data_IF_565692372880
#
_entry.id   IF_565692372880
#
_cell.length_a   1.000
_cell.length_b   1.000
_cell.length_c   1.000
_cell.angle_alpha   90.00
_cell.angle_beta   90.00
_cell.angle_gamma   90.00
#
_symmetry.space_group_name_H-M   'P 1'
#
loop_
_entity.id
_entity.type
_entity.pdbx_description
1 polymer ?
#
# COMPACT_ATOMS: atom_id res chain seq x y z
N UNK A 1 1.11 13.90 1.09
CA UNK A 1 2.11 12.89 0.56
C UNK A 1 3.59 13.16 0.29
N UNK A 2 4.10 14.58 -0.25
CA UNK A 2 5.48 14.99 -0.24
C UNK A 2 6.33 14.31 1.02
N UNK A 3 5.41 14.07 2.37
CA UNK A 3 6.56 13.72 3.57
C UNK A 3 7.00 12.58 3.11
N UNK A 4 6.29 11.51 2.89
CA UNK A 4 6.68 10.09 2.27
C UNK A 4 7.75 10.05 1.01
N UNK A 5 7.41 10.85 0.12
CA UNK A 5 8.42 10.90 -1.08
C UNK A 5 9.62 11.41 -0.83
N UNK A 6 9.91 12.65 0.73
CA UNK A 6 11.41 13.02 0.95
C UNK A 6 11.76 12.46 1.75
N UNK A 7 10.96 11.58 2.66
CA UNK A 7 11.57 9.97 3.53
C UNK A 7 12.10 8.95 2.53
N UNK A 8 11.81 8.96 1.60
CA UNK A 8 12.27 8.39 0.43
C UNK A 8 13.54 8.60 -0.13
N UNK A 9 13.63 9.81 -0.39
CA UNK A 9 14.54 9.86 -1.29
C UNK A 9 15.96 9.95 -0.31
N UNK A 10 15.34 10.71 0.70
CA UNK A 10 16.79 10.69 1.44
C UNK A 10 16.64 9.76 2.62
N UNK A 11 16.26 8.91 2.12
CA UNK A 11 16.58 7.46 2.91
C UNK A 11 16.71 7.48 4.49
N UNK A 12 15.46 8.25 4.59
CA UNK A 12 15.09 8.30 6.79
C UNK A 12 14.69 7.57 7.00
N UNK A 13 14.67 6.03 7.26
CA UNK A 13 14.11 5.03 8.18
C UNK A 13 12.88 5.60 9.15
N UNK A 14 13.94 6.43 10.02
CA UNK A 14 12.81 6.56 11.44
C UNK A 14 11.57 7.36 10.74
N UNK A 15 11.56 8.30 9.49
CA UNK A 15 10.37 8.33 9.17
C UNK A 15 9.79 7.85 7.98
N UNK A 16 10.33 6.94 7.56
CA UNK A 16 9.78 5.62 6.58
C UNK A 16 8.86 4.99 7.80
N UNK A 17 9.47 4.99 9.07
CA UNK A 17 8.74 3.59 9.98
C UNK A 17 7.09 4.34 10.52
N UNK A 18 7.80 6.50 10.81
CA UNK A 18 6.38 6.56 11.03
C UNK A 18 5.57 6.67 10.22
N UNK A 19 5.74 6.67 8.99
CA UNK A 19 4.85 7.01 7.62
C UNK A 19 4.13 5.63 7.57
N UNK A 20 4.69 4.61 7.71
CA UNK A 20 4.42 3.09 7.85
C UNK A 20 3.42 3.17 9.19
N UNK A 21 3.86 3.41 10.59
CA UNK A 21 2.87 3.09 11.21
C UNK A 21 2.05 4.37 11.09
N UNK A 22 1.65 5.74 10.54
CA UNK A 22 0.26 6.08 10.20
C UNK A 22 -0.66 5.93 9.41
N UNK A 23 -0.08 5.16 8.00
CA UNK A 23 -0.56 4.39 7.23
C UNK A 23 -1.40 3.22 8.17
N UNK A 24 -0.86 2.46 8.72
CA UNK A 24 -1.74 1.75 9.36
C UNK A 24 -2.80 1.96 10.19
N UNK A 25 -2.59 3.40 10.73
CA UNK A 25 -3.76 3.45 11.07
C UNK A 25 -5.04 4.87 10.28
N UNK A 26 -4.32 4.93 8.95
CA UNK A 26 -5.38 5.49 8.77
C UNK A 26 -6.37 5.06 6.77
N UNK A 27 -5.52 3.93 6.97
CA UNK A 27 -5.73 2.72 5.93
C UNK A 27 -7.56 2.41 6.12
N UNK A 28 -8.06 2.63 4.57
CA UNK A 28 -9.01 1.97 4.97
C UNK A 28 -9.71 1.49 3.39
N UNK A 29 -11.01 1.45 3.17
CA UNK A 29 -11.13 0.71 2.14
C UNK A 29 -11.47 1.71 0.65
N UNK A 30 -11.15 2.94 1.25
CA UNK A 30 -11.35 4.01 0.04
C UNK A 30 -9.70 4.20 -0.16
N UNK A 31 -8.67 4.10 0.02
CA UNK A 31 -7.81 4.40 -0.10
C UNK A 31 -6.47 3.11 0.04
N UNK A 32 -6.60 2.07 0.32
CA UNK A 32 -5.70 1.02 0.38
C UNK A 32 -5.26 0.26 -1.04
N UNK A 33 -6.07 1.00 -2.13
CA UNK A 33 -5.32 0.86 -3.26
C UNK A 33 -4.12 1.57 -3.64
N UNK A 34 -4.76 2.60 -3.09
CA UNK A 34 -3.32 3.95 -3.69
C UNK A 34 -2.05 3.61 -2.57
N UNK A 35 -2.44 3.42 -1.59
CA UNK A 35 -1.18 3.08 -0.98
C UNK A 35 -0.76 1.92 -1.60
N UNK A 36 -1.30 0.35 -2.12
CA UNK A 36 -0.95 -0.34 -3.06
C UNK A 36 0.22 0.29 -3.93
N UNK A 37 0.00 1.38 -4.76
CA UNK A 37 0.01 2.08 -5.87
C UNK A 37 1.38 2.51 -5.15
N UNK A 38 1.73 2.97 -4.42
CA UNK A 38 2.47 3.73 -3.98
C UNK A 38 3.85 2.91 -3.23
N UNK A 39 3.50 1.94 -2.50
CA UNK A 39 4.23 1.04 -1.85
C UNK A 39 5.04 0.13 -2.95
N UNK A 40 4.43 -0.39 -4.20
CA UNK A 40 4.48 -0.62 -4.91
C UNK A 40 5.77 0.33 -6.19
N UNK A 41 5.33 1.11 -5.93
CA UNK A 41 6.60 2.41 -7.27
C UNK A 41 7.79 2.60 -6.14
N UNK A 42 7.82 2.34 -4.73
CA UNK A 42 8.43 2.87 -3.88
C UNK A 42 9.62 1.66 -3.23
N UNK A 43 9.47 0.53 -4.03
CA UNK A 43 10.05 -0.97 -3.41
C UNK A 43 9.45 -0.98 -2.01
N UNK A 44 8.29 -0.45 -1.18
CA UNK A 44 8.29 -0.66 0.25
C UNK A 44 8.11 -1.49 0.39
N UNK A 45 8.75 -2.82 1.17
CA UNK A 45 8.05 -3.96 1.41
C UNK A 45 7.27 -4.50 2.05
N UNK A 46 7.38 -3.32 3.82
CA UNK A 46 6.66 -3.91 4.60
C UNK A 46 5.09 -3.35 4.48
N UNK A 47 4.69 -1.89 3.83
CA UNK A 47 3.68 -1.19 3.31
C UNK A 47 3.07 -2.39 2.38
N UNK A 48 3.64 -3.21 1.38
CA UNK A 48 2.96 -3.59 0.22
C UNK A 48 2.63 -5.24 0.90
N UNK A 49 3.30 -5.99 2.50
CA UNK A 49 2.72 -6.90 3.09
C UNK A 49 1.15 -6.07 3.45
N UNK A 50 1.75 -5.05 4.66
CA UNK A 50 0.34 -4.66 4.93
C UNK A 50 -0.59 -3.86 4.54
N UNK A 51 -0.88 -3.84 3.27
CA UNK A 51 -1.60 -3.10 2.17
C UNK A 51 -2.64 -4.70 1.64
N UNK A 52 -1.52 -5.41 0.88
CA UNK A 52 -2.17 -6.34 0.84
C UNK A 52 -2.91 -7.48 1.84
N UNK A 53 -2.40 -7.42 3.01
CA UNK A 53 -3.22 -8.17 4.38
C UNK A 53 -4.54 -7.51 4.32
N UNK A 54 -5.22 -5.96 4.43
CA UNK A 54 -6.09 -5.38 4.52
C UNK A 54 -6.52 -5.58 3.21
N UNK A 55 -6.36 -5.31 2.24
CA UNK A 55 -6.96 -5.86 0.99
C UNK A 55 -7.23 -7.02 1.37
N UNK A 56 -7.06 -8.47 1.22
CA UNK A 56 -7.50 -9.80 1.60
C UNK A 56 -9.01 -9.75 2.79
N UNK A 57 -8.51 -8.85 3.51
CA UNK A 57 -9.27 -9.57 4.97
C UNK A 57 -10.31 -8.75 4.46
N UNK A 58 -10.27 -7.39 3.86
CA UNK A 58 -11.74 -6.46 3.49
C UNK A 58 -11.93 -6.42 2.43
N UNK A 59 -11.65 -7.50 1.79
CA UNK A 59 -11.76 -7.44 0.11
C UNK A 59 -13.24 -7.05 -0.66
N UNK A 60 -14.35 -7.72 0.96
CA UNK A 60 -15.94 -7.27 0.65
C UNK A 60 -15.91 -6.10 0.65
N UNK A 61 -15.75 -4.97 1.03
CA UNK A 61 -15.78 -3.70 1.96
C UNK A 61 -14.97 -2.63 0.50
N UNK A 62 -14.02 -3.14 0.05
CA UNK A 62 -13.30 -2.65 -0.62
C UNK A 62 -14.00 -2.52 -2.71
N UNK A 63 -13.76 -1.50 -3.51
CA UNK A 63 -14.46 -1.54 -4.68
C UNK A 63 -13.94 -2.18 -5.24
N UNK A 64 -14.55 -3.40 -6.06
CA UNK A 64 -13.57 -4.16 -7.14
C UNK A 64 -13.10 -3.78 -8.50
N UNK A 65 -13.54 -1.96 -8.84
CA UNK A 65 -13.19 -1.24 -9.80
C UNK A 65 -12.14 -1.01 -9.59
N UNK A 66 -12.09 -0.44 -8.41
CA UNK A 66 -10.62 0.05 -7.96
C UNK A 66 -9.47 -0.74 -7.65
N UNK A 67 -9.84 -2.03 -7.27
CA UNK A 67 -8.91 -3.03 -6.88
C UNK A 67 -8.53 -3.49 -9.00
N UNK A 68 -9.54 -3.45 -9.65
CA UNK A 68 -9.30 -3.95 -10.87
C UNK A 68 -8.39 -3.11 -11.89
N UNK A 69 -8.26 -1.33 -11.04
CA UNK A 69 -7.67 -0.87 -11.44
C UNK A 69 -6.01 -0.36 -11.33
N UNK A 70 -5.42 -1.67 -10.67
CA UNK A 70 -4.46 -1.72 -10.27
C UNK A 70 -3.33 -2.28 -11.31
N UNK A 71 -2.40 -2.14 -11.39
CA UNK A 71 -1.04 -2.37 -12.18
C UNK A 71 -1.13 -3.51 -12.22
N UNK A 72 -0.85 -4.48 -13.34
CA UNK A 72 -1.14 -5.31 -14.17
C UNK A 72 0.22 -6.78 -12.95
N UNK A 73 1.45 -5.75 -12.25
CA UNK A 73 2.10 -6.60 -11.12
C UNK A 73 1.56 -6.57 -10.06
N UNK A 74 1.26 -5.67 -9.67
CA UNK A 74 0.21 -5.83 -8.16
C UNK A 74 -0.60 -6.95 -8.49
N UNK A 75 -1.57 -6.79 -9.52
CA UNK A 75 -2.69 -7.75 -9.54
C UNK A 75 -2.14 -9.55 -9.48
N UNK A 76 -0.61 -9.45 -10.32
CA UNK A 76 -0.54 -11.00 -10.19
C UNK A 76 0.30 -11.29 -8.85
N UNK A 77 0.96 -10.28 -7.92
CA UNK A 77 1.15 -10.41 -6.66
C UNK A 77 -0.02 -10.76 -5.56
N UNK A 78 -1.21 -9.88 -6.09
CA UNK A 78 -2.20 -10.57 -4.93
C UNK A 78 -2.67 -11.99 -5.94
N UNK A 79 -2.89 -12.24 -6.98
CA UNK A 79 -3.10 -13.63 -7.07
C UNK A 79 -2.02 -14.70 -6.30
N UNK A 80 -1.18 -14.20 -6.46
CA UNK A 80 0.09 -15.24 -5.45
C UNK A 80 -0.24 -15.44 -4.14
N UNK A 81 -0.39 -14.04 -3.26
CA UNK A 81 -0.45 -13.92 -1.88
C UNK A 81 -2.05 -14.81 -1.37
N UNK A 82 -2.90 -15.19 -2.50
CA UNK A 82 -4.15 -15.85 -2.14
C UNK A 82 -3.51 -17.75 -1.92
#
# INVERSE_FOLDING_TARGET
MEVFKFAIEYDIDDILDACCTFFEKFVNSTNVCDYIQIAYSNNFEELKKKCLKFLIEKKKEIDSSKVADLPKNILSDLLTAL
#
